data_IF_515624499829
#
_entry.id   IF_515624499829
#
_cell.length_a   1.000
_cell.length_b   1.000
_cell.length_c   1.000
_cell.angle_alpha   90.00
_cell.angle_beta   90.00
_cell.angle_gamma   90.00
#
_symmetry.space_group_name_H-M   'P 1'
#
loop_
_entity.id
_entity.type
_entity.pdbx_description
1 polymer ?
#
# COMPACT_ATOMS: atom_id res chain seq x y z
N UNK A 1 11.62 -18.04 -6.21
CA UNK A 1 10.66 -18.51 -6.83
C UNK A 1 9.81 -17.68 -7.50
N UNK A 2 9.55 -17.69 -8.77
CA UNK A 2 8.70 -16.65 -9.59
C UNK A 2 7.48 -16.62 -9.68
N UNK A 3 6.79 -15.56 -9.47
CA UNK A 3 5.00 -16.37 -9.12
C UNK A 3 4.96 -15.30 -10.61
N UNK A 4 3.68 -16.20 -11.35
CA UNK A 4 2.65 -16.08 -12.65
C UNK A 4 1.39 -14.94 -12.14
N UNK A 5 0.77 -14.82 -12.79
CA UNK A 5 -0.56 -14.23 -13.18
C UNK A 5 -1.48 -15.09 -12.87
N UNK A 6 -1.69 -16.14 -13.02
CA UNK A 6 -2.69 -17.21 -12.74
C UNK A 6 -2.29 -17.75 -11.43
N UNK A 7 -1.36 -17.49 -10.78
CA UNK A 7 -0.85 -17.69 -9.32
C UNK A 7 -1.50 -16.59 -8.42
N UNK A 8 -1.55 -15.00 -8.63
CA UNK A 8 -1.83 -14.23 -8.09
C UNK A 8 -3.50 -13.92 -7.89
N UNK A 9 -3.93 -14.55 -9.26
CA UNK A 9 -5.56 -14.54 -9.50
C UNK A 9 -5.71 -15.68 -8.72
N UNK A 10 -5.37 -17.28 -8.26
CA UNK A 10 -5.85 -18.12 -7.62
C UNK A 10 -5.88 -17.65 -5.98
N UNK A 11 -4.94 -17.11 -5.47
CA UNK A 11 -5.09 -16.21 -4.49
C UNK A 11 -5.54 -14.66 -4.35
N UNK A 12 -6.48 -14.79 -5.23
CA UNK A 12 -7.24 -13.22 -5.12
C UNK A 12 -9.05 -13.92 -4.96
N UNK A 13 -8.68 -15.53 -5.81
CA UNK A 13 -10.49 -16.14 -5.50
C UNK A 13 -10.83 -16.89 -4.56
N UNK A 14 -9.20 -17.34 -3.42
CA UNK A 14 -9.31 -18.08 -2.32
C UNK A 14 -8.99 -16.88 -1.43
N UNK A 15 -9.66 -17.51 -0.28
CA UNK A 15 -9.57 -17.03 1.20
C UNK A 15 -10.47 -15.65 1.59
N UNK A 16 -10.95 -15.11 2.63
CA UNK A 16 -11.65 -14.52 3.64
C UNK A 16 -11.76 -12.81 2.89
N UNK A 17 -10.40 -12.11 2.84
CA UNK A 17 -10.26 -11.16 2.31
C UNK A 17 -9.92 -11.21 0.61
N UNK A 18 -9.94 -12.13 0.16
CA UNK A 18 -9.44 -12.34 -1.87
C UNK A 18 -8.82 -11.18 -2.02
N UNK A 19 -7.08 -10.98 -1.20
CA UNK A 19 -6.41 -9.88 -1.67
C UNK A 19 -5.01 -10.65 -1.69
N UNK A 20 -4.06 -9.93 -2.54
CA UNK A 20 -3.03 -10.31 -2.98
C UNK A 20 -1.81 -9.42 -2.30
N UNK A 21 -0.89 -9.34 -0.69
CA UNK A 21 -0.32 -8.16 -0.44
C UNK A 21 1.49 -8.42 -1.58
N UNK A 22 1.55 -7.43 -2.27
CA UNK A 22 2.56 -7.48 -2.85
C UNK A 22 3.84 -7.17 -2.54
N UNK A 23 4.29 -5.70 -1.53
CA UNK A 23 4.81 -5.58 -0.52
C UNK A 23 4.19 -5.01 0.42
N UNK A 24 5.42 -4.63 1.94
CA UNK A 24 5.09 -4.10 2.97
C UNK A 24 6.83 -3.30 3.19
N UNK A 25 6.43 -2.19 3.35
CA UNK A 25 7.96 -1.57 3.46
C UNK A 25 8.46 -0.26 4.02
N UNK A 26 8.91 0.13 4.35
CA UNK A 26 9.44 1.07 5.16
C UNK A 26 9.18 2.22 4.13
N UNK A 27 8.36 3.46 5.08
CA UNK A 27 8.56 4.53 3.87
C UNK A 27 9.34 5.65 4.35
N UNK A 28 11.02 6.03 3.24
CA UNK A 28 11.74 6.68 3.74
C UNK A 28 11.42 8.20 3.54
N UNK A 29 10.06 8.64 3.42
CA UNK A 29 9.51 10.04 3.27
C UNK A 29 8.81 9.99 4.74
N UNK A 30 8.23 9.02 5.11
CA UNK A 30 7.31 9.19 6.44
C UNK A 30 7.89 8.25 7.42
N UNK A 31 8.74 8.53 7.81
CA UNK A 31 9.78 7.92 9.34
C UNK A 31 8.47 7.27 10.27
N UNK A 32 8.70 6.06 10.74
CA UNK A 32 7.89 5.45 11.95
C UNK A 32 6.69 4.85 10.68
N UNK A 33 6.48 5.33 9.66
CA UNK A 33 5.23 4.23 8.71
C UNK A 33 5.52 3.40 7.61
N UNK A 34 4.82 2.84 7.36
CA UNK A 34 4.97 1.65 6.15
C UNK A 34 3.96 1.47 5.27
N UNK A 35 4.75 1.38 4.25
CA UNK A 35 3.55 1.45 3.05
C UNK A 35 3.04 -0.46 2.39
N UNK A 36 1.89 -1.07 2.44
CA UNK A 36 1.83 -1.89 2.04
C UNK A 36 0.69 -1.52 0.76
N UNK A 37 1.24 -2.57 -0.15
CA UNK A 37 0.74 -2.28 -1.70
C UNK A 37 -0.04 -3.83 -2.19
N UNK A 38 -1.52 -3.55 -2.36
CA UNK A 38 -2.03 -4.68 -2.35
C UNK A 38 -2.90 -4.64 -3.73
N UNK A 39 -3.10 -5.85 -4.17
CA UNK A 39 -4.05 -6.40 -5.19
C UNK A 39 -5.24 -6.68 -4.65
N UNK A 40 -6.53 -6.37 -5.07
CA UNK A 40 -7.47 -6.88 -4.68
C UNK A 40 -8.70 -7.06 -5.99
N UNK A 41 -9.66 -7.61 -5.72
CA UNK A 41 -10.42 -8.74 -6.71
C UNK A 41 -10.97 -7.38 -8.20
N UNK A 42 -11.03 -7.60 -8.99
CA UNK A 42 -11.35 -6.71 -9.85
C UNK A 42 -10.41 -5.55 -10.42
N UNK A 43 -9.32 -6.17 -10.52
CA UNK A 43 -8.07 -5.30 -10.68
C UNK A 43 -8.29 -3.89 -10.11
N UNK A 44 -8.45 -3.79 -8.70
CA UNK A 44 -8.18 -3.15 -7.94
C UNK A 44 -6.80 -3.05 -7.21
N UNK A 45 -6.16 -2.03 -7.29
CA UNK A 45 -4.69 -1.99 -6.61
C UNK A 45 -5.58 -0.92 -5.21
N UNK A 46 -4.60 -1.06 -3.80
CA UNK A 46 -4.76 -0.64 -2.84
C UNK A 46 -3.10 0.08 -2.73
N UNK A 47 -3.02 1.23 -2.16
CA UNK A 47 -1.70 1.72 -1.51
C UNK A 47 -2.24 1.89 0.17
N UNK A 48 -1.93 1.07 1.06
CA UNK A 48 -2.19 1.89 2.22
C UNK A 48 -0.53 2.38 3.03
N UNK A 49 -0.79 3.08 4.32
CA UNK A 49 -0.17 4.14 4.69
C UNK A 49 -0.44 3.56 6.22
N UNK A 50 0.71 3.07 6.97
CA UNK A 50 0.33 2.78 8.04
C UNK A 50 1.33 2.81 9.26
N UNK A 51 1.15 3.58 10.56
CA UNK A 51 1.88 3.76 11.38
C UNK A 51 2.67 2.09 11.71
N UNK A 52 3.88 2.24 11.96
CA UNK A 52 4.40 0.94 12.41
C UNK A 52 4.56 0.62 13.50
N UNK A 53 3.90 -1.01 13.48
CA UNK A 53 3.48 -1.84 15.23
C UNK A 53 1.32 -1.40 15.37
N UNK A 54 1.42 -0.32 14.37
CA UNK A 54 -0.15 -0.29 14.81
C UNK A 54 -0.70 -0.72 13.76
N UNK A 55 -1.82 -1.84 14.34
CA UNK A 55 -2.61 -3.26 13.19
C UNK A 55 -4.47 -2.48 12.96
N UNK A 56 -4.29 -1.15 13.72
CA UNK A 56 -5.50 -0.24 13.55
C UNK A 56 -5.21 1.08 12.78
N UNK A 57 -5.66 1.65 11.64
CA UNK A 57 -5.53 2.83 11.34
C UNK A 57 -4.58 2.87 10.12
N UNK A 58 -4.99 3.84 9.45
CA UNK A 58 -4.30 4.24 8.27
C UNK A 58 -4.69 4.74 6.99
N UNK A 59 -4.06 5.28 6.04
CA UNK A 59 -4.34 6.63 4.98
C UNK A 59 -4.48 5.31 3.56
N UNK A 60 -5.65 5.16 3.01
CA UNK A 60 -5.91 4.35 2.07
C UNK A 60 -6.15 4.76 0.98
N UNK A 61 -5.07 4.42 -0.22
CA UNK A 61 -5.70 4.84 -1.31
C UNK A 61 -5.90 3.68 -2.39
N UNK A 62 -6.90 3.70 -3.20
CA UNK A 62 -7.22 2.97 -4.23
C UNK A 62 -7.68 3.32 -5.38
N UNK A 63 -7.75 2.56 -6.39
CA UNK A 63 -7.97 2.42 -7.97
C UNK A 63 -8.44 1.38 -8.85
N UNK A 64 -9.14 1.24 -9.29
CA UNK A 64 -9.82 0.25 -10.41
C UNK A 64 -8.70 0.22 -11.69
N UNK A 65 -7.96 -0.76 -11.97
CA UNK A 65 -7.28 -1.07 -13.53
C UNK A 65 -8.56 -1.61 -14.74
N UNK A 66 -8.38 -1.32 -15.83
CA UNK A 66 -9.01 -2.43 -16.95
C UNK A 66 -8.55 -3.36 -16.42
N UNK A 67 -7.57 -4.55 -16.98
CA UNK A 67 -6.89 -5.86 -16.17
C UNK A 67 -6.07 -6.11 -15.14
N UNK A 68 -5.75 -6.91 -14.70
CA UNK A 68 -4.96 -7.84 -13.58
C UNK A 68 -3.54 -7.53 -14.32
N UNK A 69 -3.56 -7.65 -15.58
CA UNK A 69 -2.07 -7.24 -16.49
C UNK A 69 -2.03 -5.74 -16.03
N UNK A 70 -2.96 -4.69 -16.52
CA UNK A 70 -2.94 -3.04 -16.37
C UNK A 70 -2.35 -2.66 -15.06
N UNK A 71 -2.89 -3.70 -13.74
CA UNK A 71 -2.53 -3.36 -12.38
C UNK A 71 -1.39 -3.78 -12.15
N UNK A 72 -1.02 -5.01 -12.33
CA UNK A 72 0.39 -5.40 -11.96
C UNK A 72 1.26 -4.80 -12.58
N UNK A 73 1.34 -4.78 -14.09
CA UNK A 73 2.44 -3.45 -14.82
C UNK A 73 2.57 -2.59 -14.06
N UNK A 74 1.43 -2.00 -13.69
CA UNK A 74 1.42 -0.60 -12.63
C UNK A 74 2.14 -0.51 -11.61
N UNK A 75 2.22 -1.60 -10.92
CA UNK A 75 2.63 -1.94 -9.27
C UNK A 75 4.39 -2.00 -10.24
N UNK A 76 4.41 -2.69 -11.16
CA UNK A 76 5.73 -3.37 -11.54
C UNK A 76 6.72 -1.77 -11.86
N UNK A 77 5.62 -1.13 -12.50
CA UNK A 77 7.12 0.57 -12.26
C UNK A 77 6.87 1.35 -11.20
N UNK A 78 5.37 1.20 -10.15
CA UNK A 78 5.63 1.60 -9.35
C UNK A 78 6.55 1.78 -8.14
N UNK A 79 6.96 0.15 -8.10
CA UNK A 79 7.69 -0.55 -7.20
C UNK A 79 9.46 -0.28 -7.60
N UNK A 80 9.78 -0.36 -9.17
CA UNK A 80 10.98 -0.44 -9.80
C UNK A 80 11.45 -1.62 -9.83
N UNK A 81 10.71 -2.78 -9.85
CA UNK A 81 10.72 -4.57 -9.28
C UNK A 81 9.36 -5.26 -10.34
N UNK A 82 10.02 -6.47 -10.96
CA UNK A 82 8.93 -7.03 -11.37
C UNK A 82 8.35 -8.20 -10.21
N UNK A 83 7.28 -8.39 -11.00
CA UNK A 83 6.19 -9.38 -10.53
C UNK A 83 6.93 -10.74 -9.48
N UNK A 84 7.64 -11.01 -10.91
CA UNK A 84 8.68 -12.35 -10.85
C UNK A 84 9.76 -12.26 -9.20
N UNK A 85 9.75 -11.57 -8.49
CA UNK A 85 10.34 -11.36 -7.11
C UNK A 85 9.43 -10.59 -6.15
N UNK A 86 7.97 -10.73 -6.29
CA UNK A 86 6.85 -10.47 -5.35
C UNK A 86 6.99 -12.04 -4.38
N UNK A 87 6.92 -11.90 -3.22
CA UNK A 87 7.51 -13.07 -2.44
C UNK A 87 5.86 -13.34 -2.12
N UNK A 88 5.30 -12.61 -1.97
CA UNK A 88 3.28 -12.63 -1.85
C UNK A 88 3.23 -13.21 -0.30
N UNK A 89 3.27 -12.27 1.19
CA UNK A 89 2.91 -12.33 2.12
C UNK A 89 3.00 -11.21 2.84
N UNK A 90 2.11 -11.08 4.04
CA UNK A 90 2.24 -10.17 5.35
C UNK A 90 3.65 -10.12 5.91
N UNK A 91 4.76 -10.41 5.67
CA UNK A 91 5.89 -9.87 6.64
C UNK A 91 5.95 -8.79 6.65
N UNK A 92 5.60 -7.93 7.37
CA UNK A 92 5.64 -6.92 8.18
C UNK A 92 7.28 -6.66 8.69
N UNK A 93 7.70 -5.06 8.15
CA UNK A 93 9.23 -5.53 8.68
C UNK A 93 9.40 -5.19 10.18
N UNK A 94 10.40 -6.29 10.05
CA UNK A 94 11.14 -6.58 12.09
C UNK A 94 11.09 -5.30 12.72
N UNK A 95 11.80 -4.09 12.14
CA UNK A 95 11.73 -2.90 12.82
C UNK A 95 12.09 -1.77 11.85
N UNK A 96 11.87 -0.81 12.01
CA UNK A 96 12.10 0.49 11.44
C UNK A 96 13.50 1.13 11.60
N UNK A 97 14.45 1.39 10.51
CA UNK A 97 15.50 2.49 10.95
C UNK A 97 15.23 3.68 11.67
N UNK A 98 14.23 3.92 10.90
CA UNK A 98 14.00 5.36 11.41
C UNK A 98 12.41 5.34 12.22
N UNK A 99 12.58 5.53 13.76
CA UNK A 99 11.26 5.60 14.40
C UNK A 99 11.46 6.94 14.57
N UNK A 100 10.55 7.22 14.20
CA UNK A 100 9.82 8.67 14.48
C UNK A 100 8.55 9.03 13.99
N UNK A 101 7.17 8.15 14.40
CA UNK A 101 6.17 8.47 13.86
C UNK A 101 5.19 9.85 14.14
N UNK A 102 5.73 10.91 14.82
CA UNK A 102 5.44 12.01 14.94
C UNK A 102 6.13 12.99 13.73
N UNK A 103 7.46 12.56 13.47
CA UNK A 103 7.48 13.53 12.10
C UNK A 103 7.26 13.00 11.12
N UNK A 104 7.54 11.80 10.98
CA UNK A 104 6.09 10.86 10.26
C UNK A 104 5.01 11.04 9.24
N UNK A 105 4.12 11.32 10.67
CA UNK A 105 3.00 11.60 10.44
C UNK A 105 2.40 13.02 10.08
N UNK A 106 3.47 14.20 10.08
CA UNK A 106 3.24 15.97 9.73
C UNK A 106 3.65 15.43 8.71
N UNK A 107 4.67 14.68 8.17
CA UNK A 107 5.17 14.95 6.59
C UNK A 107 4.25 14.45 5.62
N UNK A 108 3.32 12.80 6.28
CA UNK A 108 2.75 12.27 5.76
C UNK A 108 1.12 13.31 5.56
N UNK A 109 0.69 14.06 6.52
CA UNK A 109 -0.56 14.83 6.65
C UNK A 109 0.15 16.25 5.20
N UNK A 110 1.06 16.40 5.41
CA UNK A 110 1.42 17.27 4.34
C UNK A 110 1.30 16.94 3.02
N UNK A 111 1.82 15.82 2.72
CA UNK A 111 2.24 15.12 1.58
C UNK A 111 0.59 14.45 0.64
N UNK A 112 -0.50 14.28 1.41
CA UNK A 112 -1.46 14.22 1.23
C UNK A 112 -2.11 15.67 1.17
N UNK A 113 -2.10 16.40 1.88
CA UNK A 113 -2.91 17.76 1.42
C UNK A 113 -2.59 18.53 -0.01
N UNK A 114 -1.21 17.97 0.18
CA UNK A 114 -0.74 18.73 -1.17
C UNK A 114 -0.09 17.68 -2.44
N UNK A 115 -1.57 16.52 -2.56
CA UNK A 115 -1.03 15.31 -3.38
C UNK A 115 0.23 14.84 -3.60
N UNK A 116 1.32 15.16 -2.66
CA UNK A 116 2.33 14.59 -2.75
C UNK A 116 2.73 13.31 -2.76
N UNK A 117 1.65 12.11 -2.69
CA UNK A 117 2.21 10.87 -2.11
C UNK A 117 1.95 10.27 -3.19
N UNK A 118 3.35 9.15 -3.24
CA UNK A 118 3.27 8.78 -4.87
C UNK A 118 2.68 7.53 -5.01
N UNK A 119 1.58 7.74 -5.60
CA UNK A 119 0.85 6.65 -6.56
C UNK A 119 1.06 5.87 -7.54
N UNK A 120 0.95 4.46 -7.78
CA UNK A 120 1.14 4.18 -9.33
C UNK A 120 0.23 4.70 -10.51
N UNK A 121 0.44 5.24 -11.56
CA UNK A 121 -0.15 5.92 -12.31
C UNK A 121 -0.81 4.98 -13.53
N UNK A 122 -2.15 5.90 -14.04
CA UNK A 122 -2.80 5.04 -15.08
C UNK A 122 -4.21 5.05 -15.11
N UNK A 123 -4.41 5.25 -13.63
CA UNK A 123 -6.15 5.35 -12.88
C UNK A 123 -6.37 6.96 -11.89
N UNK A 124 -7.41 7.15 -11.63
CA UNK A 124 -7.78 7.98 -10.40
C UNK A 124 -8.12 7.45 -9.35
N UNK A 125 -7.21 7.52 -8.57
CA UNK A 125 -7.11 7.38 -7.28
C UNK A 125 -8.11 7.84 -6.33
N UNK A 126 -8.54 7.64 -4.98
CA UNK A 126 -9.56 7.32 -4.45
C UNK A 126 -8.90 7.30 -2.69
N UNK A 127 -9.19 8.23 -1.90
CA UNK A 127 -8.74 8.64 -0.91
C UNK A 127 -9.75 8.10 0.25
N UNK A 128 -9.39 6.86 1.41
CA UNK A 128 -10.35 6.68 2.27
C UNK A 128 -9.18 6.97 3.86
N UNK A 129 -9.80 7.37 4.76
CA UNK A 129 -8.83 6.98 6.06
C UNK A 129 -10.10 5.63 6.70
N UNK A 130 -9.08 4.87 7.35
CA UNK A 130 -9.76 4.08 8.40
C UNK A 130 -9.34 4.94 9.74
N UNK A 131 -9.64 4.26 11.21
CA UNK A 131 -9.85 4.82 12.00
C UNK A 131 -8.37 4.73 12.68
N UNK A 132 -7.56 6.16 12.53
CA UNK A 132 -6.75 6.70 13.67
C UNK A 132 -7.96 7.73 13.94
N UNK A 133 -8.52 7.43 15.36
CA UNK A 133 -9.11 8.19 15.98
C UNK A 133 -9.09 9.65 15.86
N UNK A 134 -9.83 10.65 14.88
CA UNK A 134 -9.36 12.09 14.72
C UNK A 134 -8.00 12.31 14.44
N UNK A 135 -7.28 12.82 13.09
CA UNK A 135 -6.19 13.73 13.22
C UNK A 135 -6.35 13.95 14.16
N UNK A 136 -5.56 13.84 15.84
CA UNK A 136 -5.69 14.34 16.97
C UNK A 136 -6.26 16.10 17.39
N UNK A 137 -7.19 16.69 17.66
CA UNK A 137 -7.88 17.40 17.47
C UNK A 137 -8.09 18.17 15.99
N UNK A 138 -9.31 18.47 16.20
CA UNK A 138 -10.08 20.46 15.26
C UNK A 138 -9.32 21.46 16.70
N UNK A 139 -8.16 21.62 16.30
CA UNK A 139 -7.66 22.92 16.90
C UNK A 139 -6.68 22.57 17.84
#
# INVERSE_FOLDING_TARGET
MFMELEQIKDRMLVGKHKSFTVCVDEVVDFPGYVRAVRLLPVSRVSIQCEQFGRDEGGVYYWGDYPSLEDAVAAIEVYLGSPRSVWTGGLSYPGTLASMDSVEGGGRLANAIANGGVPLPLGVVWRLQSGYWSRFESKG
#
